data_IF_451832709712
#
_entry.id   IF_451832709712
#
_cell.length_a   1.000
_cell.length_b   1.000
_cell.length_c   1.000
_cell.angle_alpha   90.00
_cell.angle_beta   90.00
_cell.angle_gamma   90.00
#
_symmetry.space_group_name_H-M   'P 1'
#
loop_
_entity.id
_entity.type
_entity.pdbx_description
1 polymer ?
#
# COMPACT_ATOMS: atom_id res chain seq x y z
N UNK A 1 1.06 -8.74 -18.36
CA UNK A 1 2.38 -8.52 -18.68
C UNK A 1 2.87 -7.09 -19.31
N UNK A 2 1.95 -6.14 -18.93
CA UNK A 2 2.44 -5.31 -19.19
C UNK A 2 2.02 -4.30 -17.98
N UNK A 3 0.84 -4.76 -17.55
CA UNK A 3 0.70 -3.93 -15.68
C UNK A 3 1.60 -4.73 -14.70
N UNK A 4 1.92 -5.63 -15.46
CA UNK A 4 3.23 -6.60 -14.00
C UNK A 4 4.36 -5.73 -14.02
N UNK A 5 4.83 -5.08 -15.20
CA UNK A 5 6.27 -4.23 -15.12
C UNK A 5 5.72 -3.19 -14.42
N UNK A 6 4.90 -2.14 -14.64
CA UNK A 6 4.76 -0.91 -13.97
C UNK A 6 4.78 -1.37 -12.73
N UNK A 7 3.93 -2.33 -12.09
CA UNK A 7 3.47 -2.69 -10.41
C UNK A 7 5.13 -2.95 -9.73
N UNK A 8 6.15 -3.59 -10.79
CA UNK A 8 7.31 -4.39 -10.37
C UNK A 8 8.10 -2.74 -10.22
N UNK A 9 7.86 -1.74 -10.99
CA UNK A 9 8.68 -0.47 -11.18
C UNK A 9 8.27 0.58 -10.02
N UNK A 10 7.42 0.28 -9.91
CA UNK A 10 6.72 0.69 -8.57
C UNK A 10 6.95 0.54 -7.02
N UNK A 11 7.45 -1.29 -7.19
CA UNK A 11 7.65 -1.02 -5.45
C UNK A 11 9.18 -1.16 -6.01
N UNK A 12 9.93 -1.48 -6.61
CA UNK A 12 11.56 -1.03 -6.59
C UNK A 12 11.53 0.50 -6.43
N UNK A 13 10.47 1.37 -6.86
CA UNK A 13 11.20 2.81 -7.00
C UNK A 13 10.46 3.52 -5.17
N UNK A 14 9.45 3.33 -4.62
CA UNK A 14 8.87 2.45 -3.22
C UNK A 14 9.99 1.63 -2.22
N UNK A 15 10.71 0.40 -2.57
CA UNK A 15 11.86 0.12 -2.00
C UNK A 15 13.05 1.15 -1.82
N UNK A 16 13.31 1.59 -2.83
CA UNK A 16 14.27 2.39 -2.78
C UNK A 16 14.19 3.96 -2.06
N UNK A 17 13.46 4.33 -2.11
CA UNK A 17 12.96 5.68 -1.63
C UNK A 17 13.10 4.92 0.36
N UNK A 18 12.11 3.92 0.51
CA UNK A 18 12.54 3.46 1.48
C UNK A 18 13.64 3.26 2.51
N UNK A 19 14.36 2.68 1.73
CA UNK A 19 16.57 2.65 2.16
C UNK A 19 16.67 3.70 2.59
N UNK A 20 16.42 5.05 1.66
CA UNK A 20 17.03 5.79 1.87
C UNK A 20 16.44 6.62 3.48
N UNK A 21 15.69 6.16 3.76
CA UNK A 21 14.83 6.71 5.17
C UNK A 21 15.72 6.23 6.46
N UNK A 22 15.50 7.45 7.55
CA UNK A 22 16.70 7.05 8.66
C UNK A 22 16.28 6.14 9.88
N UNK A 23 15.37 5.80 9.76
CA UNK A 23 14.61 4.84 10.69
C UNK A 23 12.87 4.30 10.64
N UNK A 24 12.21 3.56 11.44
CA UNK A 24 11.62 2.69 11.22
C UNK A 24 10.31 3.90 11.08
N UNK A 25 10.22 4.92 11.99
CA UNK A 25 9.34 6.09 12.04
C UNK A 25 9.40 7.18 10.59
N UNK A 26 9.95 7.30 10.03
CA UNK A 26 10.45 8.26 8.84
C UNK A 26 9.97 6.94 7.51
N UNK A 27 10.19 5.91 7.61
CA UNK A 27 9.46 4.86 6.58
C UNK A 27 8.20 4.72 7.16
N UNK A 28 7.74 4.54 8.19
CA UNK A 28 5.64 4.79 8.30
C UNK A 28 5.55 5.67 7.65
N UNK A 29 5.60 7.13 8.24
CA UNK A 29 5.19 8.05 7.45
C UNK A 29 5.50 8.58 5.90
N UNK A 30 6.20 7.75 5.37
CA UNK A 30 6.34 8.04 3.74
C UNK A 30 5.62 6.99 3.67
N UNK A 31 4.99 5.74 4.09
CA UNK A 31 4.10 4.76 3.60
C UNK A 31 2.54 5.68 4.00
N UNK A 32 2.80 6.33 5.27
CA UNK A 32 1.53 6.71 5.87
C UNK A 32 0.77 7.93 4.26
N UNK A 33 1.57 9.22 3.49
CA UNK A 33 1.75 10.10 2.84
C UNK A 33 1.28 8.84 1.16
N UNK A 34 1.94 7.73 0.81
CA UNK A 34 1.58 7.07 -0.12
C UNK A 34 0.19 6.88 -0.05
N UNK A 35 0.12 6.41 0.48
CA UNK A 35 -1.34 5.45 1.23
C UNK A 35 -2.71 6.80 0.98
N UNK A 36 -2.20 7.97 1.79
CA UNK A 36 -2.94 9.19 1.78
C UNK A 36 -3.36 9.78 0.17
N UNK A 37 -2.27 9.74 -0.35
CA UNK A 37 -2.42 10.54 -1.61
C UNK A 37 -3.10 9.59 -2.95
N UNK A 38 -3.07 7.80 -2.65
CA UNK A 38 -3.53 7.43 -3.45
C UNK A 38 -5.13 7.52 -3.14
N UNK A 39 -5.28 7.24 -2.35
CA UNK A 39 -6.51 7.41 -1.83
C UNK A 39 -7.49 8.63 -2.14
N UNK A 40 -6.36 10.05 -1.47
CA UNK A 40 -7.10 10.85 -2.42
C UNK A 40 -6.79 11.50 -3.76
N UNK A 41 -6.48 10.88 -4.57
CA UNK A 41 -6.14 10.77 -6.42
C UNK A 41 -7.91 9.67 -6.73
N UNK A 42 -7.65 8.75 -5.80
CA UNK A 42 -8.67 7.49 -6.32
C UNK A 42 -9.82 8.44 -5.68
N UNK A 43 -10.06 8.99 -4.94
CA UNK A 43 -11.64 9.87 -4.50
C UNK A 43 -12.02 11.03 -5.84
N UNK A 44 -10.88 11.93 -6.21
CA UNK A 44 -10.61 13.07 -7.18
C UNK A 44 -10.92 12.62 -8.47
N UNK A 45 -10.65 11.40 -9.16
CA UNK A 45 -11.01 10.73 -10.34
C UNK A 45 -12.31 9.68 -10.48
N UNK A 46 -12.51 8.87 -9.33
CA UNK A 46 -13.68 7.50 -9.46
C UNK A 46 -14.84 8.06 -7.88
N UNK A 47 -14.94 8.98 -7.44
CA UNK A 47 -16.20 9.66 -6.43
C UNK A 47 -15.77 8.88 -5.32
N UNK A 48 -16.64 9.48 -4.25
CA UNK A 48 -17.10 8.85 -2.66
C UNK A 48 -17.44 7.77 -2.89
N UNK A 49 -18.70 7.50 -3.53
CA UNK A 49 -19.30 6.33 -3.57
C UNK A 49 -18.12 5.21 -3.74
N UNK A 50 -17.63 5.15 -5.01
CA UNK A 50 -16.89 4.44 -5.76
C UNK A 50 -15.44 3.65 -4.67
N UNK A 51 -14.96 4.78 -3.33
CA UNK A 51 -13.73 4.73 -2.60
C UNK A 51 -14.41 4.04 -1.62
N UNK A 52 -15.69 4.53 -1.21
CA UNK A 52 -16.44 3.95 -0.11
C UNK A 52 -16.41 2.47 -0.14
N UNK A 53 -16.89 1.80 -1.38
CA UNK A 53 -17.05 0.25 -1.70
C UNK A 53 -16.01 -0.39 -2.14
N UNK A 54 -14.99 0.55 -2.50
CA UNK A 54 -13.87 -0.32 -2.44
C UNK A 54 -12.84 -0.44 -1.14
N UNK A 55 -13.31 0.73 -0.47
CA UNK A 55 -12.64 0.07 1.07
C UNK A 55 -13.37 -1.06 1.99
N UNK A 56 -14.55 -1.13 1.35
CA UNK A 56 -15.82 -2.19 2.26
C UNK A 56 -15.26 -3.46 1.58
N UNK A 57 -14.63 -3.44 0.43
CA UNK A 57 -14.50 -5.26 -0.33
C UNK A 57 -12.97 -5.27 -0.06
N UNK A 58 -11.83 -4.36 0.66
CA UNK A 58 -10.80 -4.26 0.89
C UNK A 58 -10.80 -4.87 1.94
N UNK A 59 -11.44 -4.21 3.18
CA UNK A 59 -11.82 -4.67 4.36
C UNK A 59 -12.13 -6.06 4.54
N UNK A 60 -13.30 -6.67 4.06
CA UNK A 60 -13.79 -7.62 3.51
C UNK A 60 -12.72 -8.74 3.18
N UNK A 61 -11.92 -8.80 2.41
CA UNK A 61 -10.68 -9.86 1.59
C UNK A 61 -9.86 -9.88 3.05
N UNK A 62 -9.55 -8.64 3.79
CA UNK A 62 -8.66 -8.79 5.00
C UNK A 62 -9.27 -9.61 6.02
N UNK A 63 -10.63 -9.34 6.45
CA UNK A 63 -11.04 -10.27 7.15
C UNK A 63 -11.19 -11.52 6.68
N UNK A 64 -11.10 -12.19 5.05
CA UNK A 64 -11.52 -13.60 4.74
C UNK A 64 -10.16 -13.95 4.70
N UNK A 65 -9.10 -13.51 4.60
CA UNK A 65 -7.55 -13.72 4.28
C UNK A 65 -6.47 -12.37 4.78
N UNK A 66 -6.67 -12.77 5.91
CA UNK A 66 -5.80 -11.78 6.68
C UNK A 66 -4.35 -12.22 5.94
N UNK A 67 -3.32 -11.24 6.12
CA UNK A 67 -2.02 -11.61 5.47
C UNK A 67 -1.54 -12.62 6.80
N UNK A 68 -0.98 -13.61 6.33
CA UNK A 68 -0.15 -14.24 7.32
C UNK A 68 1.48 -13.03 8.00
N UNK A 69 1.30 -12.80 8.39
CA UNK A 69 2.46 -12.19 9.21
C UNK A 69 3.25 -13.25 9.31
N UNK A 70 4.19 -13.92 8.36
CA UNK A 70 5.45 -14.68 8.53
C UNK A 70 6.36 -14.24 9.34
N UNK A 71 6.35 -14.29 11.02
CA UNK A 71 7.11 -14.29 11.76
C UNK A 71 8.09 -15.59 11.88
N UNK A 72 9.14 -15.79 11.19
CA UNK A 72 10.55 -15.80 11.55
C UNK A 72 10.94 -15.57 12.18
N UNK A 73 10.69 -15.60 13.38
CA UNK A 73 11.40 -15.46 14.52
C UNK A 73 12.60 -17.01 14.66
N UNK A 74 13.47 -17.45 13.82
CA UNK A 74 14.63 -17.98 13.85
C UNK A 74 15.90 -17.53 14.67
N UNK A 75 15.94 -17.61 16.54
CA UNK A 75 17.45 -17.74 16.55
C UNK A 75 16.69 -18.35 18.25
#
# INVERSE_FOLDING_TARGET
>A
MAQDKVAIEAVNAVSKLLQRMPDATAKADALGVLMMTNYNLLRDVEGDDFVRAWLQTALRDLEENPPVFGVETRH
#
